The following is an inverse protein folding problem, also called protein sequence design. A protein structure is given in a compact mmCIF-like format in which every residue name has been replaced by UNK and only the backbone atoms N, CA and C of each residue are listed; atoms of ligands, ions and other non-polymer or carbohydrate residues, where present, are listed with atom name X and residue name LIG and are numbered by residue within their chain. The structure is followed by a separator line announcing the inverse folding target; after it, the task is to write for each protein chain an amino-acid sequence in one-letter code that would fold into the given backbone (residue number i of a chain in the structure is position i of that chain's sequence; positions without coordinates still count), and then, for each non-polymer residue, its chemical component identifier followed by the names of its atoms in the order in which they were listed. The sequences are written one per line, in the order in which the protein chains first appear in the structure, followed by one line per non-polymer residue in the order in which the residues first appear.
data_IF_742889696680
#
_entry.id   IF_742889696680
#
_cell.length_a   1.000
_cell.length_b   1.000
_cell.length_c   1.000
_cell.angle_alpha   90.00
_cell.angle_beta   90.00
_cell.angle_gamma   90.00
#
_symmetry.space_group_name_H-M   'P 1'
#
loop_
_entity.id
_entity.type
_entity.pdbx_description
1 polymer ?
#
# COMPACT_ATOMS: atom_id res chain seq x y z
N UNK A 1 -23.55 -2.23 -6.32
CA UNK A 1 -23.13 -0.75 -5.35
C UNK A 1 -21.72 -0.62 -5.25
N UNK A 2 -20.91 0.34 -5.62
CA UNK A 2 -19.56 0.85 -5.77
C UNK A 2 -19.36 0.65 -4.46
N UNK A 3 -18.15 0.25 -3.71
CA UNK A 3 -17.57 -0.36 -3.04
C UNK A 3 -16.40 1.00 -2.56
N UNK A 4 -16.50 1.89 -2.24
CA UNK A 4 -15.19 2.88 -1.72
C UNK A 4 -14.22 2.14 -1.24
N UNK A 5 -12.98 2.50 -1.77
CA UNK A 5 -11.39 2.23 -1.23
C UNK A 5 -11.22 2.91 -1.76
N UNK A 6 -9.66 3.28 -0.41
CA UNK A 6 -8.62 4.14 -0.92
C UNK A 6 -7.29 3.76 -0.67
N UNK A 7 -6.99 4.51 -2.22
CA UNK A 7 -5.68 3.62 -2.41
C UNK A 7 -4.60 5.23 -1.76
N UNK A 8 -3.32 4.99 -1.51
CA UNK A 8 -2.56 5.33 -0.71
C UNK A 8 -1.05 5.22 -1.69
N UNK A 9 -0.84 6.66 -2.43
CA UNK A 9 0.80 6.25 -2.81
C UNK A 9 1.75 6.65 -1.83
N UNK A 10 2.65 5.45 -1.65
CA UNK A 10 3.31 5.32 -0.90
C UNK A 10 4.71 6.29 -1.07
N UNK A 11 5.28 7.27 -0.73
CA UNK A 11 6.21 8.16 -0.89
C UNK A 11 6.90 8.34 0.77
N UNK A 12 8.00 8.93 0.13
CA UNK A 12 8.78 9.83 1.66
C UNK A 12 7.87 10.67 2.29
N UNK A 13 6.83 11.76 1.22
CA UNK A 13 6.23 12.72 1.53
C UNK A 13 4.91 12.04 2.44
N UNK A 14 4.55 11.25 2.06
CA UNK A 14 3.17 10.49 2.21
C UNK A 14 3.04 9.88 3.53
N UNK A 15 4.37 9.18 3.88
CA UNK A 15 4.59 8.37 5.35
C UNK A 15 4.15 8.87 6.35
N UNK A 16 4.78 10.26 6.65
CA UNK A 16 4.49 10.87 7.70
C UNK A 16 2.70 11.07 8.06
N UNK A 17 2.30 11.06 7.04
CA UNK A 17 0.59 11.56 7.16
C UNK A 17 -0.25 10.62 7.09
N UNK A 18 -0.09 9.09 7.38
CA UNK A 18 -0.86 7.85 6.93
C UNK A 18 -1.33 8.02 8.84
N UNK A 19 -0.73 8.28 9.30
CA UNK A 19 -1.84 8.37 10.73
C UNK A 19 -2.66 9.60 11.07
N UNK A 20 -2.45 10.32 9.76
CA UNK A 20 -3.86 11.52 10.15
C UNK A 20 -5.07 11.15 9.51
N UNK A 21 -4.31 10.47 8.22
CA UNK A 21 -5.78 9.84 7.01
C UNK A 21 -6.03 8.56 7.91
N UNK A 22 -5.38 7.53 8.77
CA UNK A 22 -6.35 7.03 9.48
C UNK A 22 -7.57 7.58 10.44
N UNK A 23 -7.27 8.32 10.85
CA UNK A 23 -7.67 9.99 11.82
C UNK A 23 -8.73 10.37 11.02
N UNK A 24 -9.19 10.03 10.00
CA UNK A 24 -9.83 10.63 8.90
C UNK A 24 -10.89 9.50 8.88
N UNK A 25 -10.20 8.77 8.56
CA UNK A 25 -11.40 7.20 8.59
C UNK A 25 -11.84 6.85 9.39
N UNK A 26 -11.65 7.11 10.53
CA UNK A 26 -12.27 7.07 11.99
C UNK A 26 -13.27 8.36 12.30
N UNK A 27 -12.80 9.73 12.37
CA UNK A 27 -13.87 10.68 12.39
C UNK A 27 -14.98 10.62 11.62
N UNK A 28 -14.44 10.30 10.16
CA UNK A 28 -15.80 9.94 9.45
C UNK A 28 -16.53 8.59 9.45
N UNK A 29 -16.41 7.76 10.23
CA UNK A 29 -16.94 6.35 10.25
C UNK A 29 -16.88 5.92 9.44
N UNK A 30 -16.14 5.85 8.09
CA UNK A 30 -15.82 5.12 6.85
C UNK A 30 -16.54 4.06 7.22
N UNK A 31 -15.30 2.73 7.85
CA UNK A 31 -16.15 1.71 8.29
C UNK A 31 -17.28 0.96 8.26
N UNK A 32 -17.86 1.83 9.17
CA UNK A 32 -19.53 1.63 9.60
C UNK A 32 -20.50 2.04 8.47
N UNK A 33 -19.97 3.28 8.38
CA UNK A 33 -20.92 3.72 7.28
C UNK A 33 -21.07 2.91 5.65
N UNK A 34 -19.88 2.44 5.23
CA UNK A 34 -19.59 1.42 4.09
C UNK A 34 -19.99 -0.51 4.58
N UNK A 35 -20.35 -0.67 5.83
CA UNK A 35 -20.76 -1.47 6.24
C UNK A 35 -22.03 -2.02 6.70
N UNK A 36 -22.81 -0.52 6.57
CA UNK A 36 -23.98 -0.51 6.44
C UNK A 36 -25.05 -0.35 5.33
N UNK A 37 -24.22 -0.49 4.10
CA UNK A 37 -24.42 -0.52 3.23
C UNK A 37 -23.74 -1.85 2.14
N UNK A 38 -23.45 -2.61 2.81
CA UNK A 38 -23.28 -3.84 2.41
C UNK A 38 -21.79 -4.58 1.75
N UNK A 39 -20.84 -3.50 2.20
CA UNK A 39 -19.54 -3.61 1.78
C UNK A 39 -18.79 -3.44 2.93
N UNK A 40 -17.38 -3.73 2.72
CA UNK A 40 -16.18 -3.61 3.69
C UNK A 40 -15.08 -1.98 2.95
N UNK A 41 -15.20 -1.08 3.63
CA UNK A 41 -14.10 0.19 3.24
C UNK A 41 -12.99 -0.68 3.65
N UNK A 42 -11.95 -0.28 2.25
CA UNK A 42 -10.65 -0.88 2.25
C UNK A 42 -9.97 0.26 2.01
N UNK A 43 -8.44 0.18 2.51
CA UNK A 43 -7.46 1.32 2.45
C UNK A 43 -6.11 0.53 2.37
N UNK A 44 -5.63 0.96 0.93
CA UNK A 44 -4.02 0.12 1.36
C UNK A 44 -3.32 0.89 0.42
N UNK A 45 -1.90 0.86 0.54
CA UNK A 45 -1.30 1.22 0.21
C UNK A 45 -0.14 0.37 -1.37
N UNK A 46 0.14 1.46 -1.94
CA UNK A 46 1.21 0.86 -3.55
C UNK A 46 1.95 2.06 -3.74
N UNK A 47 3.27 1.42 -3.76
CA UNK A 47 4.34 2.23 -4.58
C UNK A 47 4.42 2.23 -5.62
N UNK A 48 4.53 4.05 -6.40
CA UNK A 48 4.98 4.57 -7.63
C UNK A 48 5.92 3.52 -8.52
N UNK A 49 5.08 2.59 -9.59
CA UNK A 49 5.87 1.94 -10.55
C UNK A 49 6.60 2.63 -11.16
N UNK A 50 7.81 1.97 -12.02
CA UNK A 50 8.23 3.20 -12.53
C UNK A 50 7.49 3.66 -14.25
N UNK A 51 6.79 3.26 -14.44
CA UNK A 51 5.63 3.84 -15.26
C UNK A 51 5.54 5.10 -15.90
N UNK A 52 5.43 5.88 -16.33
CA UNK A 52 4.70 7.24 -16.93
C UNK A 52 5.26 8.17 -16.50
N UNK A 53 4.46 9.14 -15.10
CA UNK A 53 4.46 10.47 -14.79
C UNK A 53 5.43 9.93 -13.20
N UNK A 54 5.20 8.60 -12.95
CA UNK A 54 5.57 7.38 -11.45
C UNK A 54 7.70 7.49 -11.48
N UNK A 55 8.07 8.01 -12.99
CA UNK A 55 9.65 8.05 -12.79
C UNK A 55 10.00 10.11 -12.47
N UNK A 56 8.96 10.67 -12.62
CA UNK A 56 9.11 12.22 -12.17
C UNK A 56 9.40 12.38 -10.14
N UNK A 57 8.54 11.35 -9.94
CA UNK A 57 8.31 11.02 -8.61
C UNK A 57 8.99 10.22 -7.86
N UNK A 58 10.55 9.34 -8.38
CA UNK A 58 11.16 8.43 -8.33
C UNK A 58 12.24 8.75 -6.97
N UNK A 59 12.57 10.00 -6.97
CA UNK A 59 13.02 10.77 -5.60
C UNK A 59 12.74 10.50 -4.27
N UNK A 60 10.84 10.40 -4.30
CA UNK A 60 10.26 10.42 -3.05
C UNK A 60 9.95 8.64 -3.38
N UNK A 61 10.86 8.20 -3.61
CA UNK A 61 10.65 6.53 -3.25
C UNK A 61 10.99 5.87 -1.92
N UNK A 62 9.91 5.42 -0.61
CA UNK A 62 10.51 4.65 0.39
C UNK A 62 11.73 4.19 0.11
N UNK A 63 12.80 4.39 1.30
CA UNK A 63 13.76 2.99 1.82
C UNK A 63 13.02 1.91 2.68
N UNK A 64 13.42 0.71 2.48
CA UNK A 64 12.96 0.47 4.06
C UNK A 64 12.95 0.78 5.81
N UNK A 65 14.09 1.59 6.04
CA UNK A 65 13.94 1.59 7.14
C UNK A 65 12.53 3.01 7.23
N UNK A 66 12.33 3.65 6.48
CA UNK A 66 10.80 4.66 6.04
C UNK A 66 9.57 3.64 6.23
N UNK A 67 9.37 2.19 5.90
CA UNK A 67 8.35 1.73 6.14
C UNK A 67 8.13 1.26 7.86
N UNK A 68 9.28 1.64 8.49
CA UNK A 68 8.66 1.03 9.82
C UNK A 68 8.20 2.09 10.60
N UNK A 69 8.07 2.98 10.34
CA UNK A 69 7.21 4.22 10.33
C UNK A 69 5.59 3.91 10.09
N UNK A 70 5.16 3.01 9.74
CA UNK A 70 3.79 2.57 8.55
C UNK A 70 3.18 1.99 9.65
N UNK A 71 2.14 2.98 10.01
CA UNK A 71 0.42 1.32 10.78
C UNK A 71 0.35 0.82 10.44
N UNK A 72 0.85 -0.46 11.76
CA UNK A 72 0.69 -1.46 11.51
C UNK A 72 -1.40 -1.87 10.62
N UNK A 73 -1.53 -1.27 10.85
CA UNK A 73 -3.61 -1.50 10.64
C UNK A 73 -3.48 -1.31 8.81
N UNK A 74 -2.65 -0.22 8.34
CA UNK A 74 -2.46 -0.73 6.79
C UNK A 74 -1.93 -1.41 6.32
N UNK A 75 -0.29 -1.65 7.19
CA UNK A 75 0.14 -2.81 6.35
C UNK A 75 -0.69 -3.59 6.14
N UNK A 76 -1.43 -4.78 7.62
CA UNK A 76 -2.32 -5.95 7.06
C UNK A 76 -3.59 -5.71 6.56
N UNK A 77 -4.13 -4.60 5.81
CA UNK A 77 -5.15 -4.38 5.10
C UNK A 77 -4.41 -3.97 3.63
N UNK A 78 -2.96 -3.70 3.42
CA UNK A 78 -2.73 -4.05 2.38
C UNK A 78 -2.04 -5.20 1.66
N UNK A 79 -1.44 -6.24 2.59
CA UNK A 79 -0.63 -7.71 2.54
C UNK A 79 -1.99 -8.37 1.97
N UNK A 80 -3.62 -8.14 2.98
CA UNK A 80 -4.83 -8.88 3.12
C UNK A 80 -5.32 -8.36 1.24
N UNK A 81 -5.20 -7.00 0.73
CA UNK A 81 -5.32 -6.85 -0.43
C UNK A 81 -5.24 -7.30 -1.63
N UNK A 82 -3.44 -7.17 -1.47
CA UNK A 82 -3.02 -8.31 -2.46
C UNK A 82 -2.86 -9.43 -2.32
N UNK A 83 -3.14 -10.13 -1.49
CA UNK A 83 -2.90 -11.33 -1.02
C UNK A 83 -1.57 -11.78 -0.61
N UNK A 84 -0.43 -11.29 -0.22
CA UNK A 84 1.09 -11.62 -0.21
C UNK A 84 0.90 -11.24 1.63
N UNK A 85 1.75 -12.40 1.92
CA UNK A 85 2.44 -12.10 3.19
C UNK A 85 3.45 -11.36 3.44
N UNK A 86 4.27 -11.08 2.54
CA UNK A 86 5.39 -9.91 2.68
C UNK A 86 5.06 -8.64 1.52
N UNK A 87 4.91 -7.71 2.55
CA UNK A 87 4.73 -6.60 1.10
C UNK A 87 6.05 -5.78 -0.08
N UNK A 88 7.09 -5.96 1.16
CA UNK A 88 8.73 -5.01 0.63
C UNK A 88 9.49 -6.35 0.34
N UNK A 89 9.95 -5.84 -0.83
CA UNK A 89 11.08 -7.04 -1.80
C UNK A 89 12.48 -6.47 -2.24
N UNK A 90 13.55 -6.64 -1.64
CA UNK A 90 14.69 -6.40 -2.03
C UNK A 90 14.43 -6.68 -3.40
N UNK A 91 14.99 -5.82 -4.82
CA UNK A 91 15.63 -6.35 -6.16
C UNK A 91 16.36 -7.28 -6.27
N UNK A 92 17.03 -8.20 -5.39
CA UNK A 92 17.97 -8.82 -5.16
C UNK A 92 17.04 -10.22 -5.05
N UNK A 93 15.63 -10.28 -4.17
CA UNK A 93 14.95 -11.17 -3.38
C UNK A 93 13.92 -11.36 -5.13
N UNK A 94 13.57 -10.08 -5.64
CA UNK A 94 12.40 -10.56 -6.80
C UNK A 94 12.77 -11.01 -8.35
N UNK A 95 14.51 -10.72 -8.29
CA UNK A 95 15.62 -11.34 -9.24
C UNK A 95 15.41 -12.70 -9.06
N UNK A 96 15.38 -13.37 -7.94
CA UNK A 96 15.33 -14.85 -7.41
C UNK A 96 13.92 -15.30 -7.67
N UNK A 97 13.33 -14.55 -7.45
CA UNK A 97 11.51 -15.27 -7.87
C UNK A 97 11.36 -15.16 -9.51
N UNK A 98 11.61 -13.77 -10.18
CA UNK A 98 11.74 -14.11 -11.40
C UNK A 98 11.89 -15.18 -11.85
N UNK A 99 13.23 -15.74 -11.70
CA UNK A 99 14.71 -16.52 -12.30
C UNK A 99 14.08 -17.37 -11.39
N UNK A 100 12.86 -18.28 -10.95
CA UNK A 100 12.39 -19.44 -10.44
C UNK A 100 11.14 -19.89 -10.66
N UNK A 101 10.67 -18.76 -11.57
CA UNK A 101 9.04 -18.75 -12.79
C UNK A 101 8.20 -19.15 -11.82
N UNK A 102 8.04 -18.30 -10.24
CA UNK A 102 6.62 -17.97 -9.52
C UNK A 102 6.25 -16.38 -9.89
N UNK A 103 5.17 -16.73 -10.20
CA UNK A 103 4.31 -15.90 -11.85
C UNK A 103 4.65 -14.61 -11.07
N UNK A 104 4.35 -13.32 -11.62
CA UNK A 104 4.50 -12.08 -11.09
C UNK A 104 3.26 -11.19 -10.40
N UNK A 105 3.38 -11.51 -9.20
CA UNK A 105 2.19 -10.69 -8.22
C UNK A 105 2.56 -9.37 -8.68
N UNK A 106 1.94 -8.05 -8.07
CA UNK A 106 1.59 -6.83 -8.11
C UNK A 106 2.53 -6.48 -6.71
N UNK A 107 4.23 -7.04 -6.61
CA UNK A 107 4.79 -6.85 -5.44
C UNK A 107 5.68 -5.68 -5.22
N UNK A 108 5.54 -5.24 -4.10
CA UNK A 108 6.09 -3.46 -3.80
C UNK A 108 7.52 -3.46 -3.47
N UNK A 109 8.16 -3.29 -4.81
CA UNK A 109 9.67 -3.17 -4.94
C UNK A 109 9.97 -1.53 -3.82
N UNK A 110 10.56 -1.74 -2.88
CA UNK A 110 11.10 -0.74 -2.25
C UNK A 110 12.84 -1.05 -2.06
#
# INVERSE_FOLDING_TARGET
GIKPRWQIFLTQKIIPEIGELLNIVERLKLRDRVKSLGGDFDLFMHTPGPDGEARTIEYLRPTLEDTKSIPGEIIESSKKHFNVEKLWYTEEELISQILTEKESRNLLII
#
